data_IF_714466444924
#
_entry.id   IF_714466444924
#
_cell.length_a   1.000
_cell.length_b   1.000
_cell.length_c   1.000
_cell.angle_alpha   90.00
_cell.angle_beta   90.00
_cell.angle_gamma   90.00
#
_symmetry.space_group_name_H-M   'P 1'
#
loop_
_entity.id
_entity.type
_entity.pdbx_description
1 polymer ?
#
# COMPACT_ATOMS: atom_id res chain seq x y z
N UNK A 1 -6.06 3.81 -4.50
CA UNK A 1 -5.89 4.29 -3.38
C UNK A 1 -7.21 4.98 -3.50
N UNK A 2 -7.61 5.60 -4.30
CA UNK A 2 -9.39 6.46 -4.40
C UNK A 2 -10.05 5.39 -3.41
N UNK A 3 -10.32 4.33 -3.51
CA UNK A 3 -11.36 3.42 -2.85
C UNK A 3 -10.90 3.11 -1.85
N UNK A 4 -9.35 2.93 -1.34
CA UNK A 4 -9.31 3.06 0.19
C UNK A 4 -9.71 4.49 0.16
N UNK A 5 -9.50 5.58 0.17
CA UNK A 5 -10.08 6.50 0.50
C UNK A 5 -10.87 6.72 1.36
N UNK A 6 -12.05 6.35 0.00
CA UNK A 6 -13.11 6.27 0.38
C UNK A 6 -14.43 5.38 0.86
N UNK A 7 -13.67 4.17 1.60
CA UNK A 7 -14.07 3.08 2.59
C UNK A 7 -13.37 4.02 3.72
N UNK A 8 -12.06 4.14 3.79
CA UNK A 8 -12.14 5.11 4.92
C UNK A 8 -12.84 6.25 5.78
N UNK A 9 -13.05 7.12 5.08
CA UNK A 9 -13.83 8.17 5.31
C UNK A 9 -15.25 7.97 5.65
N UNK A 10 -16.00 7.17 4.18
CA UNK A 10 -17.27 6.82 5.03
C UNK A 10 -17.55 5.52 6.28
N UNK A 11 -16.41 4.75 6.37
CA UNK A 11 -16.91 3.58 7.44
C UNK A 11 -16.10 3.89 9.00
N UNK A 12 -15.18 4.70 8.73
CA UNK A 12 -13.70 5.13 9.77
C UNK A 12 -13.56 5.81 10.34
N UNK A 13 -14.16 7.15 9.69
CA UNK A 13 -13.84 8.74 10.29
C UNK A 13 -15.01 9.49 10.97
N UNK A 14 -14.62 9.61 12.30
CA UNK A 14 -15.20 10.59 12.83
C UNK A 14 -14.98 11.70 12.75
N UNK A 15 -15.84 12.91 11.66
CA UNK A 15 -15.19 14.72 11.71
C UNK A 15 -15.37 15.14 13.13
N UNK A 16 -15.91 14.53 14.37
CA UNK A 16 -15.56 15.53 15.99
C UNK A 16 -14.43 14.95 16.63
N UNK A 17 -13.76 13.78 16.03
CA UNK A 17 -12.29 13.35 16.79
C UNK A 17 -11.19 12.67 16.26
N UNK A 18 -11.44 12.79 14.64
CA UNK A 18 -10.63 12.56 13.69
C UNK A 18 -9.39 13.39 12.64
N UNK A 19 -8.93 13.73 12.42
CA UNK A 19 -8.14 14.52 11.51
C UNK A 19 -8.27 14.21 10.04
N UNK A 20 -9.09 14.56 9.31
CA UNK A 20 -9.43 14.78 7.93
C UNK A 20 -7.92 14.48 6.99
N UNK A 21 -6.69 15.57 7.76
CA UNK A 21 -5.61 15.62 6.69
C UNK A 21 -4.93 14.41 7.05
N UNK A 22 -4.67 13.96 8.09
CA UNK A 22 -4.23 12.39 8.45
C UNK A 22 -4.95 10.82 7.86
N UNK A 23 -6.30 11.37 7.57
CA UNK A 23 -6.69 10.33 6.79
C UNK A 23 -6.54 10.16 5.98
N UNK A 24 -6.88 11.62 4.80
CA UNK A 24 -6.43 11.56 3.79
C UNK A 24 -4.77 11.17 2.88
N UNK A 25 -4.33 11.55 3.84
CA UNK A 25 -2.69 11.24 3.37
C UNK A 25 -2.02 10.11 3.65
N UNK A 26 -2.75 9.14 5.06
CA UNK A 26 -2.38 7.78 4.64
C UNK A 26 -3.20 6.93 3.63
N UNK A 27 -4.28 6.89 3.58
CA UNK A 27 -5.31 6.49 2.29
C UNK A 27 -4.81 6.52 0.74
N UNK A 28 -4.35 7.97 0.71
CA UNK A 28 -4.10 8.33 -0.58
C UNK A 28 -2.36 7.44 -1.02
N UNK A 29 -1.35 7.62 0.16
CA UNK A 29 -0.04 7.47 -0.10
C UNK A 29 0.45 6.47 0.37
N UNK A 30 -0.13 5.76 0.92
CA UNK A 30 0.09 4.19 1.53
C UNK A 30 0.75 3.28 0.67
N UNK A 31 0.19 3.24 -0.64
CA UNK A 31 0.77 2.43 -1.35
C UNK A 31 2.00 3.09 -2.73
N UNK A 32 2.49 4.52 -2.04
CA UNK A 32 3.98 4.91 -2.34
C UNK A 32 4.93 3.79 -3.08
N UNK A 33 5.04 2.91 -1.93
CA UNK A 33 5.93 2.01 -2.51
C UNK A 33 6.13 1.43 -4.17
N UNK A 34 4.97 1.76 -4.60
CA UNK A 34 5.11 0.89 -5.83
C UNK A 34 5.08 1.74 -6.85
N UNK A 35 5.68 2.80 -6.60
CA UNK A 35 6.19 3.91 -7.50
C UNK A 35 7.39 3.64 -8.17
N UNK A 36 7.58 3.04 -9.19
CA UNK A 36 8.78 2.87 -9.86
C UNK A 36 9.35 1.72 -9.68
N UNK A 37 8.19 0.65 -9.01
CA UNK A 37 8.39 -0.38 -8.44
C UNK A 37 8.09 -1.71 -9.74
N UNK A 38 7.41 -1.12 -10.79
CA UNK A 38 7.32 -1.78 -12.24
C UNK A 38 8.12 -0.96 -12.87
N UNK A 39 8.52 -1.72 -14.12
CA UNK A 39 8.96 -1.07 -15.33
C UNK A 39 8.47 -2.14 -16.34
N UNK A 40 8.65 -1.44 -18.16
CA UNK A 40 8.11 -2.23 -18.79
C UNK A 40 9.64 -2.47 -19.64
N UNK A 41 9.65 -4.06 -19.73
CA UNK A 41 10.84 -4.61 -20.48
C UNK A 41 10.45 -5.58 -21.78
N UNK A 42 10.92 -5.91 -22.71
CA UNK A 42 11.18 -6.34 -23.56
C UNK A 42 11.50 -8.20 -23.67
N UNK A 43 10.51 -9.23 -23.85
CA UNK A 43 10.95 -10.18 -23.45
C UNK A 43 10.47 -10.96 -24.88
N UNK A 44 10.95 -11.92 -25.01
CA UNK A 44 10.49 -12.57 -26.43
C UNK A 44 9.48 -14.24 -26.06
N UNK A 45 8.99 -13.91 -27.39
CA UNK A 45 7.25 -14.91 -27.07
C UNK A 45 7.23 -15.10 -28.53
N UNK A 46 6.87 -16.92 -28.26
CA UNK A 46 6.25 -17.02 -29.84
C UNK A 46 4.84 -16.43 -30.44
N UNK A 47 4.92 -16.35 -31.49
CA UNK A 47 3.62 -15.54 -31.92
C UNK A 47 3.00 -16.59 -32.38
N UNK A 48 1.10 -16.71 -33.03
CA UNK A 48 0.56 -17.44 -33.49
C UNK A 48 1.11 -18.26 -34.59
N UNK A 49 1.74 -17.39 -35.50
CA UNK A 49 2.80 -18.12 -36.25
C UNK A 49 4.17 -19.18 -36.35
N UNK A 50 4.02 -19.07 -34.97
CA UNK A 50 5.48 -19.57 -34.31
C UNK A 50 7.06 -19.22 -34.61
N UNK A 51 6.83 -17.65 -34.97
CA UNK A 51 7.71 -17.13 -35.26
C UNK A 51 8.22 -15.78 -33.67
N UNK A 52 9.60 -15.91 -33.30
CA UNK A 52 9.77 -14.91 -31.89
C UNK A 52 9.57 -13.44 -32.62
N UNK A 53 9.19 -12.82 -31.84
CA UNK A 53 8.83 -11.89 -31.80
C UNK A 53 9.55 -10.89 -29.97
N UNK A 54 9.56 -9.90 -30.12
CA UNK A 54 9.44 -9.14 -28.57
C UNK A 54 8.26 -8.27 -28.11
N UNK A 55 7.81 -8.69 -26.98
CA UNK A 55 6.68 -8.02 -26.77
C UNK A 55 6.91 -7.44 -25.31
N UNK A 56 6.61 -6.38 -25.04
CA UNK A 56 6.29 -5.43 -24.15
C UNK A 56 5.51 -6.34 -22.54
N UNK A 57 6.37 -6.20 -21.45
CA UNK A 57 5.40 -7.01 -20.22
C UNK A 57 5.85 -5.87 -19.00
N UNK A 58 5.36 -6.03 -18.13
CA UNK A 58 5.63 -5.48 -16.84
C UNK A 58 6.81 -6.08 -15.73
N UNK A 59 7.74 -5.66 -15.54
CA UNK A 59 8.78 -6.85 -14.72
C UNK A 59 8.65 -5.48 -13.09
N UNK A 60 8.94 -6.66 -12.39
CA UNK A 60 8.83 -5.28 -11.09
C UNK A 60 11.09 -5.61 -11.10
N UNK A 61 10.87 -3.66 -10.64
CA UNK A 61 12.08 -2.95 -10.74
C UNK A 61 12.37 -2.52 -9.49
N UNK A 62 12.22 -3.30 -8.13
CA UNK A 62 12.40 -2.97 -6.75
C UNK A 62 14.05 -2.79 -6.57
N UNK A 63 13.64 -1.10 -6.41
CA UNK A 63 15.48 -0.44 -6.48
C UNK A 63 15.46 -0.25 -5.15
N UNK A 64 14.71 -0.17 -4.33
CA UNK A 64 14.65 0.00 -2.58
C UNK A 64 14.66 -1.37 -1.83
N UNK A 65 15.26 -2.11 -1.69
CA UNK A 65 14.83 -3.51 -0.84
C UNK A 65 14.04 -3.45 0.70
N UNK A 66 13.22 -2.81 0.68
CA UNK A 66 12.64 -2.76 2.12
C UNK A 66 11.25 -3.21 2.08
N UNK A 67 10.48 -3.46 2.98
CA UNK A 67 9.13 -3.78 2.96
C UNK A 67 8.48 -3.34 2.35
N UNK A 68 7.13 -3.22 1.92
CA UNK A 68 6.11 -2.09 1.20
C UNK A 68 5.83 -0.86 2.07
N UNK A 69 5.64 -1.17 3.48
CA UNK A 69 5.18 -0.47 4.46
C UNK A 69 6.51 0.85 4.53
N UNK A 70 7.46 -0.08 5.17
CA UNK A 70 8.97 0.68 5.19
C UNK A 70 9.45 1.82 4.03
N UNK A 71 9.17 0.84 2.82
CA UNK A 71 9.54 1.87 2.00
C UNK A 71 8.66 2.88 1.10
N UNK A 72 7.28 3.05 1.70
CA UNK A 72 6.44 3.63 1.82
C UNK A 72 6.48 5.17 2.60
N UNK A 73 6.59 4.92 3.21
CA UNK A 73 7.02 5.64 4.79
C UNK A 73 8.18 6.45 4.25
N UNK A 74 9.52 5.85 3.78
CA UNK A 74 10.86 6.51 2.97
C UNK A 74 10.30 7.63 1.95
N UNK A 75 9.57 6.44 1.28
CA UNK A 75 9.25 7.67 0.16
C UNK A 75 8.40 9.54 0.38
N UNK A 76 7.71 8.80 1.34
CA UNK A 76 6.93 10.03 1.59
C UNK A 76 7.30 11.32 2.28
N UNK A 77 8.33 10.55 3.28
CA UNK A 77 9.22 11.45 4.03
C UNK A 77 10.25 12.27 3.31
N UNK A 78 10.57 12.21 2.04
CA UNK A 78 10.90 13.01 1.17
C UNK A 78 10.43 14.28 0.79
N UNK A 79 9.01 14.23 0.62
CA UNK A 79 8.36 15.68 0.37
C UNK A 79 7.70 16.06 1.60
N UNK A 80 7.20 14.94 2.73
CA UNK A 80 6.76 15.61 3.55
C UNK A 80 6.65 14.92 5.02
N UNK A 81 6.63 15.84 6.28
CA UNK A 81 7.20 15.16 7.58
C UNK A 81 5.72 14.85 7.90
N UNK A 82 5.71 13.11 8.14
CA UNK A 82 3.99 12.42 8.63
C UNK A 82 4.73 12.50 9.86
N UNK A 83 3.56 12.23 11.00
CA UNK A 83 3.26 12.18 12.25
C UNK A 83 3.28 10.91 12.79
N UNK A 84 3.51 11.10 13.95
CA UNK A 84 3.60 9.21 14.12
C UNK A 84 2.70 8.28 13.70
N UNK A 85 1.35 8.86 13.99
CA UNK A 85 0.54 7.86 13.84
C UNK A 85 -0.14 7.34 12.28
N UNK A 86 0.63 8.87 11.63
CA UNK A 86 0.43 9.12 10.20
C UNK A 86 1.44 7.46 9.13
N UNK A 87 2.90 7.80 10.04
CA UNK A 87 3.56 6.27 9.71
C UNK A 87 3.58 5.49 10.11
N UNK A 88 3.17 4.91 11.41
CA UNK A 88 3.08 3.89 12.04
C UNK A 88 1.39 3.22 11.03
N UNK A 89 1.00 3.77 10.60
CA UNK A 89 -0.59 3.61 9.80
C UNK A 89 0.01 2.87 8.56
N UNK A 90 0.88 3.67 7.82
CA UNK A 90 1.49 3.82 6.48
C UNK A 90 2.41 2.57 6.54
N UNK A 91 3.52 2.32 7.54
CA UNK A 91 4.21 0.88 7.94
C UNK A 91 3.74 0.20 7.64
N UNK A 92 2.56 -0.10 8.59
CA UNK A 92 1.81 -1.51 8.63
C UNK A 92 0.76 -1.73 7.90
N UNK A 93 0.29 -1.08 6.97
CA UNK A 93 -1.02 -0.94 6.64
C UNK A 93 -0.92 -2.25 5.69
N UNK A 94 -0.01 -3.13 5.53
CA UNK A 94 0.42 -5.10 4.64
C UNK A 94 -0.69 -5.45 5.82
N UNK A 95 -0.47 -4.89 7.51
CA UNK A 95 -1.11 -5.93 8.25
C UNK A 95 -0.23 -7.52 8.47
N UNK A 96 -0.99 -8.66 8.11
CA UNK A 96 -0.68 -9.79 8.49
C UNK A 96 -0.06 -10.31 7.38
N UNK A 97 -0.16 -9.67 6.22
CA UNK A 97 0.97 -9.70 4.58
C UNK A 97 2.24 -9.29 4.91
N UNK A 98 2.34 -8.36 5.70
CA UNK A 98 4.18 -7.73 6.13
C UNK A 98 5.08 -8.95 6.34
N UNK A 99 6.04 -9.06 5.42
CA UNK A 99 7.27 -10.27 6.08
C UNK A 99 7.87 -10.34 7.43
N UNK A 100 7.84 -9.23 8.10
CA UNK A 100 8.37 -8.96 9.65
C UNK A 100 7.39 -9.49 10.08
N UNK A 101 6.25 -9.75 10.11
CA UNK A 101 5.20 -10.07 10.75
C UNK A 101 5.20 -11.56 10.64
N UNK A 102 5.56 -12.25 9.31
CA UNK A 102 5.54 -13.99 8.94
C UNK A 102 6.79 -14.43 9.48
N UNK A 103 7.87 -13.54 9.81
CA UNK A 103 9.03 -13.53 10.57
C UNK A 103 9.45 -13.85 11.83
N UNK A 104 7.73 -13.41 12.80
CA UNK A 104 7.70 -13.40 13.91
C UNK A 104 8.23 -12.28 14.60
N UNK A 105 8.05 -10.77 13.96
CA UNK A 105 7.93 -9.81 14.44
C UNK A 105 6.62 -9.56 15.30
N UNK A 106 6.13 -9.13 16.84
CA UNK A 106 5.13 -8.72 17.28
C UNK A 106 4.97 -7.28 17.29
N UNK A 107 5.62 -6.66 16.77
CA UNK A 107 5.40 -5.23 16.14
C UNK A 107 3.71 -4.63 15.50
N UNK A 108 3.58 -5.36 15.18
CA UNK A 108 2.38 -5.25 14.21
C UNK A 108 1.29 -5.44 15.28
N UNK A 109 0.81 -6.05 16.09
CA UNK A 109 0.39 -6.16 17.31
C UNK A 109 0.22 -4.48 18.09
N UNK A 110 1.49 -4.41 18.40
CA UNK A 110 1.73 -3.38 19.51
C UNK A 110 1.29 -1.96 18.34
N UNK A 111 1.62 -1.95 16.87
CA UNK A 111 1.08 -0.83 16.51
C UNK A 111 -0.39 -0.93 16.59
N UNK A 112 -1.11 -2.19 16.13
CA UNK A 112 -2.23 -1.77 16.24
C UNK A 112 -3.08 -1.82 17.37
N UNK A 113 -2.77 -2.24 18.46
CA UNK A 113 -3.00 -1.86 20.15
C UNK A 113 -2.75 -0.19 20.10
N UNK A 114 -2.18 0.32 20.13
CA UNK A 114 -1.77 1.80 20.67
C UNK A 114 -2.01 2.87 19.07
N UNK A 115 -2.72 2.47 17.90
CA UNK A 115 -2.90 3.53 16.43
C UNK A 115 -3.83 3.15 16.01
N UNK A 116 -5.23 3.39 16.12
CA UNK A 116 -6.38 2.96 15.60
C UNK A 116 -6.27 3.66 13.96
N UNK A 117 -5.54 4.26 13.61
CA UNK A 117 -5.90 4.57 12.30
C UNK A 117 -5.00 3.27 11.61
N UNK A 118 -3.95 2.61 12.00
CA UNK A 118 -3.37 2.02 11.52
C UNK A 118 -4.08 0.59 11.33
N UNK A 119 -4.90 0.36 11.98
CA UNK A 119 -6.19 -0.48 12.31
C UNK A 119 -6.99 -0.46 10.62
N UNK A 120 -7.86 0.64 11.01
CA UNK A 120 -8.62 1.31 9.73
C UNK A 120 -8.36 1.53 8.61
N UNK A 121 -6.80 1.92 8.71
CA UNK A 121 -5.75 1.78 6.88
C UNK A 121 -5.90 0.30 6.42
N UNK A 122 -5.49 -0.38 7.38
CA UNK A 122 -5.25 -2.07 6.91
C UNK A 122 -7.13 -2.42 6.31
N UNK A 123 -8.10 -2.17 7.36
CA UNK A 123 -9.19 -2.52 7.18
C UNK A 123 -9.85 -2.04 5.97
N UNK A 124 -9.47 -0.63 5.57
CA UNK A 124 -10.10 -0.50 4.39
C UNK A 124 -9.17 -0.49 3.14
N UNK A 125 -7.94 -0.91 3.38
CA UNK A 125 -7.38 -1.59 2.06
C UNK A 125 -7.88 -2.53 1.62
N UNK A 126 -8.23 -3.63 2.28
CA UNK A 126 -8.71 -5.33 2.60
C UNK A 126 -10.17 -5.29 2.12
N UNK A 127 -10.76 -4.13 2.33
CA UNK A 127 -11.97 -3.83 1.81
C UNK A 127 -12.37 -3.40 0.31
N UNK A 128 -11.34 -2.55 0.23
CA UNK A 128 -11.23 -1.79 -1.29
C UNK A 128 -10.46 -2.92 -2.40
N UNK A 129 -9.75 -3.90 -1.58
CA UNK A 129 -9.18 -4.50 -2.96
C UNK A 129 -10.26 -5.69 -3.06
N UNK A 130 -10.52 -6.42 -2.05
CA UNK A 130 -11.65 -7.32 -2.09
C UNK A 130 -12.95 -7.45 -2.62
N UNK A 131 -13.26 -5.92 -2.00
CA UNK A 131 -14.76 -5.82 -2.17
C UNK A 131 -15.63 -4.99 -3.37
N UNK A 132 -13.91 -4.17 -3.95
CA UNK A 132 -14.97 -2.96 -5.12
C UNK A 132 -13.58 -3.24 -6.03
N UNK A 133 -12.24 -3.64 -5.79
CA UNK A 133 -11.37 -3.59 -7.29
C UNK A 133 -11.13 -4.72 -7.67
N UNK A 134 -11.11 -5.76 -7.15
CA UNK A 134 -11.30 -7.22 -7.56
C UNK A 134 -12.29 -7.59 -8.09
N UNK A 135 -13.78 -7.17 -8.35
CA UNK A 135 -14.57 -7.70 -8.64
C UNK A 135 -14.81 -6.59 -10.06
N UNK A 136 -14.00 -5.49 -9.83
CA UNK A 136 -14.50 -4.06 -11.09
C UNK A 136 -14.01 -4.82 -12.53
N UNK A 137 -12.94 -6.25 -12.02
CA UNK A 137 -12.83 -6.41 -13.38
C UNK A 137 -12.50 -5.41 -14.46
#
# INVERSE_FOLDING_TARGET
SLNVYNVLISKHFNPETDDLESYTIVSLLHDLCKAGFYKTELRNRKNDRGEWEKVPVYAVDDQFPYGHGEKSVFLIERFMRLRTEEAIAVRWHMGGFDESVKGGSFALAHAFEKYPLAVKLHLSDLEATYLHESRGE
#
